data_IF_187492766488
#
_entry.id   IF_187492766488
#
_cell.length_a   1.000
_cell.length_b   1.000
_cell.length_c   1.000
_cell.angle_alpha   90.00
_cell.angle_beta   90.00
_cell.angle_gamma   90.00
#
_symmetry.space_group_name_H-M   'P 1'
#
loop_
_entity.id
_entity.type
_entity.pdbx_description
1 polymer ?
#
# COMPACT_ATOMS: atom_id res chain seq x y z
N UNK A 1 -13.91 9.97 25.54
CA UNK A 1 -14.41 11.15 25.78
C UNK A 1 -13.28 11.98 24.59
N UNK A 2 -14.05 12.24 23.63
CA UNK A 2 -13.05 12.95 22.51
C UNK A 2 -13.35 14.80 23.11
N UNK A 3 -12.28 14.94 23.59
CA UNK A 3 -11.59 16.15 23.55
C UNK A 3 -11.96 17.08 22.15
N UNK A 4 -12.93 17.19 21.49
CA UNK A 4 -13.19 18.57 20.90
C UNK A 4 -12.56 19.72 20.85
N UNK A 5 -10.60 19.79 20.56
CA UNK A 5 -9.94 20.88 20.25
C UNK A 5 -10.01 21.12 19.03
N UNK A 6 -11.42 22.92 18.77
CA UNK A 6 -11.26 23.48 17.89
C UNK A 6 -9.82 24.12 18.14
N UNK A 7 -9.00 23.32 17.45
CA UNK A 7 -7.52 24.36 17.41
C UNK A 7 -7.97 25.09 16.30
N UNK A 8 -7.97 26.93 16.48
CA UNK A 8 -8.06 27.79 15.56
C UNK A 8 -7.10 28.23 14.73
N UNK A 9 -6.52 27.34 13.93
CA UNK A 9 -5.99 27.35 12.52
C UNK A 9 -5.90 28.99 12.39
N UNK A 10 -4.67 29.69 12.07
CA UNK A 10 -4.73 31.20 11.75
C UNK A 10 -5.69 31.55 10.48
N UNK A 11 -6.65 32.40 10.40
CA UNK A 11 -7.38 32.60 9.54
C UNK A 11 -6.93 33.32 8.31
N UNK A 12 -5.72 33.24 8.06
CA UNK A 12 -4.84 34.70 7.02
C UNK A 12 -5.52 33.62 5.61
N UNK A 13 -6.48 34.53 5.35
CA UNK A 13 -6.90 34.16 3.81
C UNK A 13 -5.88 34.49 3.06
N UNK A 14 -4.98 33.60 2.89
CA UNK A 14 -3.67 33.67 1.47
C UNK A 14 -4.49 32.55 0.95
N UNK A 15 -4.95 32.69 -0.49
CA UNK A 15 -4.94 31.83 -1.63
C UNK A 15 -3.69 31.19 -1.71
N UNK A 16 -3.10 30.71 -1.16
CA UNK A 16 -1.61 29.72 -1.74
C UNK A 16 -1.95 29.19 -2.64
N UNK A 17 -0.82 27.80 -3.05
CA UNK A 17 -0.82 26.93 -4.03
C UNK A 17 -2.17 25.63 -4.20
N UNK A 18 -2.92 25.96 -3.24
CA UNK A 18 -3.90 25.11 -2.74
C UNK A 18 -4.99 25.38 -3.17
N UNK A 19 -5.18 26.66 -3.48
CA UNK A 19 -6.74 27.52 -4.15
C UNK A 19 -7.68 27.22 -2.75
N UNK A 20 -7.21 27.22 -1.28
CA UNK A 20 -7.99 26.98 -0.58
C UNK A 20 -7.80 27.06 1.06
N UNK A 21 -8.19 27.24 1.51
CA UNK A 21 -7.68 27.52 2.99
C UNK A 21 -7.17 26.10 3.59
N UNK A 22 -6.11 26.23 5.10
CA UNK A 22 -5.44 24.88 5.43
C UNK A 22 -6.60 24.23 6.26
N UNK A 23 -8.23 24.62 6.85
CA UNK A 23 -8.96 24.34 7.26
C UNK A 23 -10.12 23.52 6.17
N UNK A 24 -10.30 23.62 5.03
CA UNK A 24 -10.84 23.21 4.02
C UNK A 24 -9.65 22.11 3.37
N UNK A 25 -8.43 22.15 3.78
CA UNK A 25 -7.56 21.30 2.89
C UNK A 25 -7.68 20.32 4.10
N UNK A 26 -7.65 20.34 5.49
CA UNK A 26 -7.67 19.40 6.32
C UNK A 26 -8.88 18.55 6.81
N UNK A 27 -10.19 19.28 6.27
CA UNK A 27 -11.07 18.58 6.20
C UNK A 27 -11.39 17.18 4.98
N UNK A 28 -10.88 17.83 3.65
CA UNK A 28 -10.87 16.87 2.53
C UNK A 28 -9.59 15.88 2.85
N UNK A 29 -8.56 16.13 3.46
CA UNK A 29 -7.74 15.05 3.88
C UNK A 29 -8.31 14.30 4.53
N UNK A 30 -8.98 14.26 5.58
CA UNK A 30 -9.58 13.57 6.33
C UNK A 30 -10.59 12.57 6.27
N UNK A 31 -11.90 13.64 5.09
CA UNK A 31 -12.07 12.11 4.60
C UNK A 31 -11.61 11.45 3.90
N UNK A 32 -10.92 11.78 3.00
CA UNK A 32 -10.50 10.69 2.31
C UNK A 32 -9.18 9.73 3.72
N UNK A 33 -8.97 10.41 4.25
CA UNK A 33 -8.27 9.04 5.50
C UNK A 33 -9.27 8.17 6.24
N UNK A 34 -10.66 8.53 6.83
CA UNK A 34 -11.89 7.96 6.74
C UNK A 34 -12.05 6.89 5.92
N UNK A 35 -12.16 7.43 4.86
CA UNK A 35 -13.32 6.15 3.79
C UNK A 35 -12.40 5.74 3.63
N UNK A 36 -10.32 5.40 3.25
CA UNK A 36 -9.77 4.47 3.67
C UNK A 36 -9.35 3.79 4.59
N UNK A 37 -9.80 4.47 5.80
CA UNK A 37 -9.71 3.10 7.10
C UNK A 37 -11.49 2.36 7.54
N UNK A 38 -12.25 3.08 6.43
CA UNK A 38 -13.48 2.19 5.88
C UNK A 38 -13.22 1.14 5.42
N UNK A 39 -11.78 1.47 4.68
CA UNK A 39 -11.86 -0.03 3.28
C UNK A 39 -11.14 -1.03 4.18
N UNK A 40 -9.90 -0.32 5.44
CA UNK A 40 -9.46 -1.07 5.85
C UNK A 40 -10.01 -2.29 7.27
N UNK A 41 -11.02 -1.45 7.78
CA UNK A 41 -12.26 -2.21 9.01
C UNK A 41 -13.08 -3.59 8.28
N UNK A 42 -12.97 -3.26 7.27
CA UNK A 42 -13.57 -4.29 6.33
C UNK A 42 -12.67 -5.40 5.88
N UNK A 43 -11.44 -5.50 5.84
CA UNK A 43 -10.72 -6.52 5.47
C UNK A 43 -11.02 -7.73 6.35
N UNK A 44 -10.81 -7.62 7.94
CA UNK A 44 -11.29 -8.88 8.23
C UNK A 44 -13.11 -9.63 7.85
N UNK A 45 -13.56 -8.98 7.44
CA UNK A 45 -14.96 -9.29 7.15
C UNK A 45 -14.79 -10.08 5.27
N UNK A 46 -13.99 -9.73 4.49
CA UNK A 46 -14.00 -10.54 3.54
C UNK A 46 -14.14 -11.94 3.53
N UNK A 47 -14.99 -12.46 2.40
CA UNK A 47 -14.71 -13.75 2.26
C UNK A 47 -14.50 -14.04 0.86
N UNK A 48 -14.12 -15.46 0.82
CA UNK A 48 -13.89 -16.58 0.15
C UNK A 48 -14.79 -16.38 -1.39
N UNK A 49 -16.17 -16.56 -0.70
CA UNK A 49 -17.19 -16.36 -1.51
C UNK A 49 -17.72 -15.31 -2.13
N UNK A 50 -17.03 -14.08 -1.71
CA UNK A 50 -17.83 -12.78 -2.18
C UNK A 50 -17.07 -13.00 -3.74
N UNK A 51 -17.74 -11.67 -4.43
CA UNK A 51 -17.78 -11.42 -5.81
C UNK A 51 -16.62 -11.10 -5.93
N UNK A 52 -16.69 -10.45 -5.57
CA UNK A 52 -14.64 -9.82 -5.64
C UNK A 52 -14.02 -9.89 -3.79
N UNK A 53 -13.04 -10.83 -4.07
CA UNK A 53 -12.39 -11.44 -2.40
C UNK A 53 -11.10 -10.79 -2.46
N UNK A 54 -10.73 -10.42 -3.67
CA UNK A 54 -9.40 -9.62 -4.02
C UNK A 54 -10.03 -8.17 -3.55
N UNK A 55 -8.74 -7.03 -2.89
CA UNK A 55 -8.62 -5.30 -3.34
C UNK A 55 -6.91 -5.47 -3.69
N UNK A 56 -7.92 -4.38 -4.95
CA UNK A 56 -6.25 -3.35 -4.95
C UNK A 56 -6.29 -1.88 -4.93
N UNK A 57 -5.21 -1.62 -3.63
CA UNK A 57 -5.40 -0.14 -3.07
C UNK A 57 -4.11 0.48 -3.42
N UNK A 58 -3.98 1.46 -4.10
CA UNK A 58 -3.37 2.47 -4.72
C UNK A 58 -2.87 3.94 -4.49
N UNK A 59 -2.39 4.57 -4.20
CA UNK A 59 -2.05 6.16 -3.65
C UNK A 59 -0.63 6.45 -3.36
N UNK A 60 -1.11 7.52 -2.76
CA UNK A 60 0.62 8.48 -2.52
C UNK A 60 1.37 7.77 -2.20
N UNK A 61 2.88 7.33 -1.77
CA UNK A 61 3.61 6.79 -1.36
C UNK A 61 3.99 7.63 0.21
N UNK A 62 4.24 6.58 1.61
CA UNK A 62 4.72 7.38 2.64
C UNK A 62 3.18 7.83 3.69
N UNK A 63 1.99 7.71 3.07
CA UNK A 63 0.44 7.88 3.54
C UNK A 63 0.24 6.88 4.72
N UNK A 64 0.99 6.36 5.45
CA UNK A 64 0.87 5.45 6.45
C UNK A 64 0.09 3.98 6.00
N UNK A 65 -0.25 3.81 4.54
CA UNK A 65 -1.08 2.48 4.21
C UNK A 65 -0.93 1.14 4.76
N UNK A 66 0.19 0.58 4.35
CA UNK A 66 0.82 -0.38 4.93
C UNK A 66 0.79 -0.58 6.69
N UNK A 67 0.83 0.62 7.64
CA UNK A 67 0.79 0.60 8.75
C UNK A 67 -0.27 0.53 9.55
N UNK A 68 -1.19 1.28 8.77
CA UNK A 68 -2.95 0.92 9.15
C UNK A 68 -3.47 0.04 9.33
N UNK A 69 -3.38 -1.11 7.60
CA UNK A 69 -3.66 -1.95 7.31
C UNK A 69 -2.74 -2.98 7.96
N UNK A 70 -1.75 -3.11 8.57
CA UNK A 70 -0.87 -4.05 9.38
C UNK A 70 -2.01 -4.11 11.28
N UNK A 71 -1.70 -2.68 10.88
CA UNK A 71 -1.96 -2.58 12.66
C UNK A 71 -3.47 -3.33 12.79
N UNK A 72 -4.95 -2.95 11.88
CA UNK A 72 -6.07 -3.53 12.43
C UNK A 72 -5.82 -4.86 12.24
N UNK A 73 -5.33 -5.21 11.09
CA UNK A 73 -4.90 -7.14 10.82
C UNK A 73 -4.61 -7.78 11.74
N UNK A 74 -3.53 -7.24 12.74
CA UNK A 74 -3.26 -7.69 14.24
C UNK A 74 -4.16 -7.40 15.53
N UNK A 75 -5.37 -6.26 15.36
CA UNK A 75 -5.61 -5.81 16.48
C UNK A 75 -7.22 -6.68 16.22
N UNK A 76 -7.36 -6.86 15.18
CA UNK A 76 -8.33 -7.78 14.49
C UNK A 76 -8.14 -9.44 14.57
N UNK A 77 -7.07 -9.65 14.96
CA UNK A 77 -6.79 -11.05 14.84
C UNK A 77 -6.78 -12.26 13.75
N UNK A 78 -6.28 -10.95 12.61
CA UNK A 78 -6.93 -11.55 11.42
C UNK A 78 -5.73 -12.32 10.83
N UNK A 79 -5.89 -13.64 10.52
CA UNK A 79 -4.90 -14.33 9.95
C UNK A 79 -4.30 -13.99 8.68
N UNK A 80 -2.67 -13.33 7.93
CA UNK A 80 -2.25 -13.06 7.05
C UNK A 80 -1.12 -13.42 6.62
N UNK A 81 -0.47 -13.84 5.19
CA UNK A 81 0.69 -13.54 4.84
C UNK A 81 0.72 -11.84 4.67
N UNK A 82 2.27 -11.52 5.41
CA UNK A 82 2.55 -10.66 4.85
C UNK A 82 3.83 -10.92 3.53
N UNK A 83 3.61 -9.92 2.21
CA UNK A 83 5.18 -10.19 1.34
C UNK A 83 5.10 -8.60 0.93
N UNK A 84 6.69 -8.63 1.35
CA UNK A 84 7.07 -7.15 0.67
C UNK A 84 8.07 -7.08 0.07
N UNK A 85 8.25 -5.81 -0.53
CA UNK A 85 9.37 -5.70 -1.73
C UNK A 85 9.66 -6.56 -2.67
N UNK A 86 10.85 -6.14 -3.54
CA UNK A 86 10.88 -6.66 -4.67
C UNK A 86 11.06 -8.27 -4.83
N UNK A 87 9.81 -8.76 -4.54
CA UNK A 87 10.19 -10.03 -4.43
C UNK A 87 9.41 -11.01 -6.03
N UNK A 88 10.35 -12.25 -6.10
CA UNK A 88 10.12 -12.44 -7.67
C UNK A 88 9.00 -13.65 -7.40
N UNK A 89 8.51 -14.35 -8.51
CA UNK A 89 6.96 -14.98 -8.76
C UNK A 89 7.30 -15.64 -8.47
N UNK A 90 8.97 -16.78 -8.51
CA UNK A 90 9.62 -17.64 -7.82
C UNK A 90 8.99 -17.57 -6.15
N UNK A 91 9.87 -16.99 -5.30
CA UNK A 91 9.86 -16.40 -4.17
C UNK A 91 8.57 -16.30 -3.94
N UNK A 92 7.33 -15.11 -4.35
CA UNK A 92 6.20 -15.25 -4.05
C UNK A 92 5.34 -16.72 -4.01
N UNK A 93 5.44 -17.33 -5.37
CA UNK A 93 5.06 -18.71 -5.28
C UNK A 93 5.63 -19.60 -3.93
N UNK A 94 6.93 -19.88 -3.31
CA UNK A 94 7.20 -20.60 -2.46
C UNK A 94 6.24 -20.14 -0.97
N UNK A 95 6.10 -18.81 -1.15
CA UNK A 95 5.48 -18.41 0.44
C UNK A 95 4.22 -18.59 0.49
N UNK A 96 3.35 -18.85 -0.74
CA UNK A 96 2.12 -19.31 -0.78
C UNK A 96 2.25 -20.77 -0.38
N UNK A 97 2.90 -21.38 -0.96
CA UNK A 97 3.03 -23.09 -1.06
C UNK A 97 3.17 -23.32 0.25
N UNK A 98 4.06 -22.84 0.96
CA UNK A 98 4.89 -22.68 2.66
C UNK A 98 3.48 -22.60 3.15
N UNK A 99 2.37 -21.25 2.98
CA UNK A 99 1.17 -20.84 4.07
C UNK A 99 0.39 -21.63 3.93
N UNK A 100 -0.04 -22.62 2.52
CA UNK A 100 -1.07 -23.40 2.44
C UNK A 100 -0.36 -24.44 2.89
N UNK A 101 0.31 -24.88 2.96
CA UNK A 101 0.85 -26.45 3.37
C UNK A 101 0.40 -26.13 4.90
N UNK A 102 1.14 -25.37 5.36
CA UNK A 102 0.88 -25.14 7.02
C UNK A 102 -0.71 -24.42 7.09
N UNK A 103 -1.61 -25.11 6.52
CA UNK A 103 -2.82 -24.46 6.30
C UNK A 103 -4.16 -25.88 6.07
N UNK A 104 -3.85 -27.17 6.43
CA UNK A 104 -4.46 -28.25 5.92
C UNK A 104 -5.81 -28.27 6.28
N UNK A 105 -6.62 -26.99 7.06
CA UNK A 105 -7.61 -26.57 7.17
C UNK A 105 -8.77 -25.95 6.19
N UNK A 106 -8.21 -25.43 5.51
CA UNK A 106 -8.22 -24.47 4.47
C UNK A 106 -8.81 -23.03 4.77
N UNK A 107 -8.47 -22.53 6.38
CA UNK A 107 -8.80 -21.60 6.91
C UNK A 107 -8.71 -20.22 6.19
N UNK A 108 -9.18 -19.59 6.32
CA UNK A 108 -9.43 -18.18 5.43
C UNK A 108 -7.78 -17.26 5.89
N UNK A 109 -7.42 -16.97 4.47
CA UNK A 109 -5.54 -16.29 4.63
C UNK A 109 -6.33 -15.44 4.04
N UNK A 110 -5.48 -13.52 4.34
CA UNK A 110 -5.18 -12.58 3.23
C UNK A 110 -3.83 -12.88 3.35
N UNK A 111 -3.20 -12.37 1.90
CA UNK A 111 -2.01 -12.65 1.13
C UNK A 111 -2.13 -11.06 1.27
N UNK A 112 -1.85 -10.19 2.27
CA UNK A 112 -1.09 -8.78 2.05
C UNK A 112 0.28 -8.62 1.74
N UNK A 113 -0.20 -8.23 0.04
CA UNK A 113 1.10 -7.91 -0.56
C UNK A 113 1.44 -5.95 -0.34
N UNK A 114 2.74 -5.65 0.06
CA UNK A 114 3.00 -4.47 0.29
C UNK A 114 3.85 -4.23 -0.54
N UNK A 115 4.00 -3.01 -2.09
CA UNK A 115 5.10 -2.44 -2.71
C UNK A 115 5.08 -3.77 -3.75
N UNK A 116 4.20 -4.27 -4.61
CA UNK A 116 4.06 -4.86 -5.60
C UNK A 116 3.74 -4.60 -6.49
N UNK A 117 4.69 -3.37 -7.04
CA UNK A 117 5.08 -3.59 -8.32
C UNK A 117 5.83 -4.41 -9.15
N UNK A 118 6.89 -5.41 -8.49
CA UNK A 118 7.05 -6.04 -9.26
C UNK A 118 6.36 -7.27 -9.91
N UNK A 119 5.29 -7.63 -8.82
CA UNK A 119 4.45 -9.06 -9.29
C UNK A 119 3.05 -8.44 -10.30
N UNK A 120 3.48 -6.96 -11.01
CA UNK A 120 2.24 -6.53 -12.23
C UNK A 120 3.94 -6.22 -13.26
N UNK A 121 5.09 -6.27 -13.37
CA UNK A 121 6.01 -5.60 -13.75
C UNK A 121 6.26 -6.21 -15.35
N UNK A 122 5.79 -7.44 -15.51
CA UNK A 122 6.13 -8.34 -16.77
C UNK A 122 4.85 -8.95 -16.90
N UNK A 123 4.54 -9.47 -18.06
CA UNK A 123 3.86 -10.03 -18.82
C UNK A 123 3.43 -11.71 -17.83
N UNK A 124 4.34 -11.63 -18.07
CA UNK A 124 4.27 -13.41 -17.48
C UNK A 124 3.53 -13.47 -15.54
N UNK A 125 4.26 -12.39 -15.12
CA UNK A 125 4.42 -11.94 -13.59
C UNK A 125 2.57 -12.11 -13.30
N UNK A 126 1.84 -10.99 -14.62
CA UNK A 126 0.56 -10.64 -14.31
C UNK A 126 -0.24 -11.75 -14.72
N UNK A 127 0.52 -13.09 -15.51
CA UNK A 127 -0.48 -14.19 -16.03
C UNK A 127 -0.16 -15.06 -14.75
N UNK A 128 0.44 -15.02 -14.03
CA UNK A 128 0.73 -15.98 -13.33
C UNK A 128 -0.17 -15.28 -11.84
N UNK A 129 -0.55 -14.00 -11.63
CA UNK A 129 -0.95 -13.37 -10.70
C UNK A 129 -2.60 -13.46 -10.77
N UNK A 130 -3.05 -12.98 -12.53
CA UNK A 130 -4.99 -13.45 -12.54
C UNK A 130 -4.76 -14.82 -12.77
N UNK A 131 -4.21 -16.05 -13.02
CA UNK A 131 -4.28 -17.47 -12.51
C UNK A 131 -5.06 -17.61 -10.52
N UNK A 132 -3.60 -16.78 -10.35
CA UNK A 132 -4.71 -17.02 -8.94
C UNK A 132 -5.69 -15.93 -8.00
N UNK A 133 -5.79 -15.13 -8.61
CA UNK A 133 -7.19 -13.95 -8.47
C UNK A 133 -8.40 -14.67 -8.80
N UNK A 134 -8.75 -15.13 -10.07
CA UNK A 134 -9.80 -15.91 -10.53
C UNK A 134 -9.69 -17.42 -11.41
N UNK A 135 -10.27 -17.70 -11.75
CA UNK A 135 -10.74 -18.73 -12.77
C UNK A 135 -10.40 -20.01 -11.67
N UNK A 136 -9.23 -20.85 -12.17
CA UNK A 136 -9.33 -22.52 -10.88
C UNK A 136 -8.71 -21.64 -9.75
N UNK A 137 -8.53 -20.45 -9.11
CA UNK A 137 -8.05 -19.98 -7.79
C UNK A 137 -6.89 -20.95 -7.75
N UNK A 138 -5.41 -20.80 -8.70
CA UNK A 138 -4.28 -21.29 -8.63
C UNK A 138 -3.21 -20.81 -8.99
N UNK A 139 -2.02 -20.53 -7.89
CA UNK A 139 -1.05 -20.40 -8.38
C UNK A 139 -0.01 -21.12 -9.11
N UNK A 140 0.70 -20.76 -10.21
CA UNK A 140 0.88 -22.02 -10.82
C UNK A 140 2.91 -21.36 -11.43
N UNK A 141 3.45 -22.05 -10.85
CA UNK A 141 5.21 -21.84 -11.73
C UNK A 141 5.59 -22.87 -12.69
N UNK A 142 5.83 -22.62 -13.35
CA UNK A 142 6.11 -23.84 -14.55
C UNK A 142 7.69 -24.26 -14.79
N UNK A 143 8.58 -23.33 -14.15
CA UNK A 143 10.16 -23.38 -14.37
C UNK A 143 10.72 -24.45 -13.72
N UNK A 144 12.16 -25.09 -14.04
CA UNK A 144 12.82 -25.43 -13.37
C UNK A 144 12.78 -24.89 -12.32
N UNK A 145 13.01 -26.12 -11.07
CA UNK A 145 13.57 -25.82 -9.56
C UNK A 145 15.02 -25.77 -9.32
N UNK A 146 15.50 -26.52 -10.21
CA UNK A 146 17.15 -27.23 -10.03
C UNK A 146 17.87 -26.36 -9.23
N UNK A 147 17.76 -24.53 -10.28
CA UNK A 147 19.10 -23.49 -9.92
C UNK A 147 18.82 -23.29 -8.08
N UNK A 148 17.65 -23.37 -7.78
CA UNK A 148 17.09 -22.36 -6.82
C UNK A 148 16.65 -23.85 -5.52
N UNK A 149 16.66 -24.79 -6.08
CA UNK A 149 16.40 -25.75 -4.92
C UNK A 149 17.42 -25.91 -3.55
N UNK A 150 18.44 -26.14 -4.12
CA UNK A 150 19.93 -25.85 -2.65
C UNK A 150 19.52 -24.65 -1.82
N UNK A 151 19.20 -23.55 -2.35
CA UNK A 151 18.70 -22.26 -1.33
C UNK A 151 17.29 -22.29 -0.95
N UNK A 152 16.63 -23.26 -0.74
CA UNK A 152 15.69 -23.07 0.04
C UNK A 152 15.87 -23.98 1.21
N UNK A 153 14.87 -23.49 2.32
CA UNK A 153 14.82 -24.30 3.57
C UNK A 153 13.90 -25.56 3.83
N UNK A 154 14.23 -26.58 4.86
CA UNK A 154 13.62 -27.91 4.73
C UNK A 154 12.11 -27.74 4.05
N UNK A 155 11.57 -26.88 5.31
CA UNK A 155 10.20 -26.53 5.19
C UNK A 155 9.69 -26.06 3.37
N UNK A 156 10.27 -25.41 3.21
CA UNK A 156 9.43 -24.86 1.43
C UNK A 156 10.03 -26.04 0.90
N UNK A 157 11.40 -27.08 0.84
CA UNK A 157 11.42 -28.09 -0.40
C UNK A 157 10.32 -29.01 0.03
N UNK A 158 9.62 -29.11 1.47
CA UNK A 158 8.46 -30.41 1.43
C UNK A 158 7.48 -29.30 1.03
N UNK A 159 6.45 -27.86 1.35
CA UNK A 159 6.03 -27.43 0.70
C UNK A 159 5.48 -27.54 -0.82
N UNK A 160 6.78 -27.08 -1.49
CA UNK A 160 6.86 -27.18 -2.55
C UNK A 160 6.71 -28.96 -3.26
N UNK A 161 6.99 -29.85 -2.49
CA UNK A 161 7.07 -31.38 -3.01
C UNK A 161 5.70 -31.91 -3.37
N UNK A 162 5.11 -31.27 -1.63
CA UNK A 162 3.34 -31.23 -1.47
C UNK A 162 2.71 -30.48 -2.87
N UNK A 163 2.83 -29.56 -3.49
CA UNK A 163 2.20 -29.42 -4.44
C UNK A 163 2.69 -29.10 -5.84
N UNK A 164 4.09 -30.25 -5.98
CA UNK A 164 4.17 -30.68 -6.95
C UNK A 164 3.78 -31.61 -7.94
N UNK A 165 2.94 -31.68 -8.73
CA UNK A 165 2.03 -32.73 -9.74
C UNK A 165 3.71 -33.97 -10.33
N UNK A 166 3.09 -34.87 -9.98
CA UNK A 166 4.41 -36.22 -10.55
C UNK A 166 4.51 -35.94 -12.18
N UNK A 167 6.09 -35.70 -12.64
CA UNK A 167 6.50 -35.64 -13.56
C UNK A 167 6.90 -33.86 -14.43
N UNK A 168 6.27 -33.09 -13.25
CA UNK A 168 5.89 -31.66 -13.69
C UNK A 168 7.37 -30.99 -12.70
N UNK A 169 7.91 -30.05 -13.80
CA UNK A 169 9.16 -29.47 -13.44
C UNK A 169 8.94 -28.05 -12.19
N UNK A 170 7.51 -27.58 -12.49
CA UNK A 170 7.11 -26.29 -11.39
C UNK A 170 6.07 -27.06 -10.40
N UNK A 171 5.05 -26.04 -9.71
CA UNK A 171 4.10 -26.32 -8.59
C UNK A 171 2.83 -25.63 -9.08
N UNK A 172 1.98 -26.08 -8.57
CA UNK A 172 0.32 -25.26 -8.29
C UNK A 172 -0.06 -25.69 -6.93
N UNK A 173 0.06 -24.02 -6.43
CA UNK A 173 -0.77 -24.12 -4.97
C UNK A 173 -2.18 -23.36 -4.87
N UNK A 174 -3.20 -23.91 -4.60
CA UNK A 174 -4.37 -23.77 -4.46
C UNK A 174 -4.73 -22.36 -3.76
N UNK A 175 -5.18 -21.40 -4.30
CA UNK A 175 -5.24 -19.95 -3.68
C UNK A 175 -7.33 -19.57 -3.39
N UNK A 176 -7.65 -20.79 -3.49
CA UNK A 176 -9.33 -20.41 -3.16
C UNK A 176 -9.59 -19.96 -1.31
N UNK A 177 -8.45 -20.45 -0.72
CA UNK A 177 -9.02 -20.19 0.82
C UNK A 177 -8.06 -18.31 1.04
N UNK A 178 -7.69 -18.36 0.09
CA UNK A 178 -6.63 -16.66 -0.60
C UNK A 178 -7.45 -15.55 -0.88
N UNK A 179 -8.11 -14.48 0.71
CA UNK A 179 -7.95 -13.16 -0.45
C UNK A 179 -6.48 -12.30 -0.37
N UNK A 180 -6.16 -11.99 -1.68
CA UNK A 180 -5.35 -11.02 -1.88
C UNK A 180 -5.57 -9.82 -1.24
N UNK A 181 -4.92 -9.02 -0.72
CA UNK A 181 -4.87 -7.76 -0.66
C UNK A 181 -3.23 -7.01 -1.63
N UNK A 182 -3.22 -6.32 -2.76
CA UNK A 182 -2.44 -5.60 -3.26
C UNK A 182 -2.40 -4.15 -2.78
N UNK A 183 -1.35 -3.60 -2.24
CA UNK A 183 -1.06 -2.26 -1.81
C UNK A 183 0.15 -1.77 -2.91
N UNK A 184 -0.04 -0.78 -3.63
CA UNK A 184 0.96 -0.18 -4.82
C UNK A 184 1.12 1.59 -4.75
N UNK A 185 1.90 1.62 -5.28
CA UNK A 185 2.03 3.11 -5.70
C UNK A 185 1.70 3.59 -7.04
N UNK A 186 1.60 2.39 -7.71
CA UNK A 186 1.11 2.35 -8.78
C UNK A 186 -0.35 1.80 -9.36
N UNK A 187 -1.15 3.21 -9.97
CA UNK A 187 -2.16 2.54 -10.98
C UNK A 187 -2.73 1.82 -11.62
N UNK A 188 -3.43 0.55 -11.69
CA UNK A 188 -3.86 -0.19 -12.76
C UNK A 188 -4.33 0.20 -13.68
N UNK A 189 -4.06 0.23 -14.95
CA UNK A 189 -4.51 1.02 -16.17
C UNK A 189 -6.53 0.47 -16.48
N UNK A 190 -7.29 1.95 -17.06
CA UNK A 190 -7.98 1.68 -17.22
C UNK A 190 -8.20 1.18 -18.45
N UNK A 191 -9.44 0.59 -19.03
CA UNK A 191 -9.75 -0.05 -20.33
C UNK A 191 -9.53 1.19 -21.37
N UNK A 192 -9.81 2.19 -21.00
CA UNK A 192 -9.71 3.30 -21.93
C UNK A 192 -8.17 3.84 -22.31
N UNK A 193 -7.50 3.67 -21.64
CA UNK A 193 -5.80 3.79 -21.28
C UNK A 193 -5.55 2.37 -22.32
N UNK A 194 -5.79 1.06 -22.08
CA UNK A 194 -5.26 -0.27 -23.17
C UNK A 194 -5.87 0.17 -23.83
N UNK A 195 -7.50 0.89 -24.41
CA UNK A 195 -7.23 1.08 -25.79
C UNK A 195 -6.65 2.24 -26.54
N UNK A 196 -6.30 3.02 -26.02
CA UNK A 196 -5.45 4.49 -26.50
C UNK A 196 -3.95 4.12 -26.72
N UNK A 197 -3.74 3.42 -25.97
CA UNK A 197 -2.48 2.17 -26.17
C UNK A 197 -1.94 1.26 -27.28
N UNK A 198 -3.46 0.63 -27.30
CA UNK A 198 -3.52 -0.15 -28.26
C UNK A 198 -3.47 0.73 -29.55
N UNK A 199 -3.61 1.85 -29.83
CA UNK A 199 -3.72 2.64 -30.81
C UNK A 199 -2.36 3.54 -31.24
N UNK A 200 -1.91 3.37 -30.30
CA UNK A 200 -0.56 4.40 -30.14
C UNK A 200 0.53 3.62 -30.56
N UNK A 201 0.61 2.50 -29.49
CA UNK A 201 1.99 1.75 -29.63
C UNK A 201 1.70 0.18 -28.92
N UNK A 202 1.54 -0.84 -30.11
CA UNK A 202 1.35 -1.99 -29.88
C UNK A 202 1.92 -3.37 -28.78
N UNK A 203 3.12 -2.71 -28.27
CA UNK A 203 4.12 -3.36 -27.89
C UNK A 203 3.49 -3.15 -26.18
N UNK A 204 3.44 -1.98 -25.56
CA UNK A 204 3.33 -1.33 -24.58
C UNK A 204 1.72 -1.84 -24.34
N UNK A 205 1.02 -1.90 -25.53
CA UNK A 205 -0.97 -2.47 -25.08
C UNK A 205 -0.90 -3.71 -24.31
N UNK A 206 0.04 -4.13 -24.69
CA UNK A 206 -0.05 -5.81 -24.57
C UNK A 206 0.03 -6.09 -22.78
N UNK A 207 1.02 -5.80 -22.27
CA UNK A 207 1.29 -5.64 -20.44
C UNK A 207 0.38 -4.79 -19.61
N UNK A 208 0.00 -3.32 -20.67
CA UNK A 208 -1.04 -3.04 -19.68
C UNK A 208 -2.84 -3.51 -20.27
N UNK A 209 -2.98 -4.39 -21.28
CA UNK A 209 -4.03 -5.19 -20.98
C UNK A 209 -3.98 -6.02 -19.74
N UNK A 210 -2.99 -6.45 -19.75
CA UNK A 210 -2.64 -8.04 -18.68
C UNK A 210 -2.93 -7.29 -17.17
N UNK A 211 -2.08 -5.98 -16.88
CA UNK A 211 -2.53 -5.08 -15.90
C UNK A 211 -4.19 -4.91 -15.37
N UNK A 212 -4.63 -4.46 -16.68
CA UNK A 212 -5.69 -4.21 -16.83
C UNK A 212 -6.77 -5.19 -16.59
N UNK A 213 -6.59 -6.68 -16.82
CA UNK A 213 -7.62 -7.72 -16.48
C UNK A 213 -7.03 -8.28 -14.86
N UNK A 214 -6.14 -7.42 -14.30
CA UNK A 214 -6.34 -7.99 -12.97
C UNK A 214 -6.84 -7.21 -12.00
N UNK A 215 -7.03 -5.65 -12.61
CA UNK A 215 -7.97 -5.00 -11.99
C UNK A 215 -9.44 -5.21 -12.41
N UNK A 216 -9.62 -5.78 -13.04
CA UNK A 216 -11.10 -6.62 -13.42
C UNK A 216 -11.29 -7.57 -12.23
N UNK A 217 -10.25 -8.22 -11.70
CA UNK A 217 -10.10 -9.53 -10.46
C UNK A 217 -10.55 -8.32 -9.00
N UNK A 218 -9.97 -7.17 -9.15
CA UNK A 218 -10.07 -6.92 -7.45
C UNK A 218 -11.34 -5.77 -7.37
N UNK A 219 -11.24 -5.42 -6.38
CA UNK A 219 -11.76 -4.35 -5.79
C UNK A 219 -11.00 -3.20 -5.39
N UNK A 220 -10.83 -1.99 -6.73
CA UNK A 220 -9.89 -1.15 -6.96
C UNK A 220 -10.42 0.33 -5.67
N UNK A 221 -9.27 0.66 -4.89
CA UNK A 221 -9.43 1.65 -4.01
C UNK A 221 -8.85 2.55 -4.91
N UNK A 222 -8.63 3.83 -4.73
CA UNK A 222 -8.02 4.36 -5.24
C UNK A 222 -8.15 5.54 -4.16
N UNK A 223 -6.66 5.83 -3.62
CA UNK A 223 -6.43 7.26 -3.14
C UNK A 223 -5.18 8.30 -3.45
N UNK A 224 -5.63 8.41 -4.90
CA UNK A 224 -4.56 9.00 -5.39
C UNK A 224 -5.53 10.36 -4.84
N UNK A 225 -4.52 11.53 -4.18
CA UNK A 225 -5.07 12.31 -3.87
C UNK A 225 -4.41 14.59 -4.21
N UNK A 226 -5.51 14.94 -4.55
CA UNK A 226 -4.65 16.22 -4.16
C UNK A 226 -3.38 16.21 -3.98
N UNK A 227 -2.51 17.83 -4.00
CA UNK A 227 -1.98 18.33 -2.97
C UNK A 227 -2.57 18.56 -1.61
N UNK A 228 -3.68 19.36 -1.51
CA UNK A 228 -4.66 19.89 -0.53
C UNK A 228 -5.08 18.92 0.27
N UNK A 229 -5.69 17.24 -0.55
CA UNK A 229 -5.98 16.08 0.18
C UNK A 229 -4.52 15.91 0.74
N UNK A 230 -3.72 15.61 0.37
CA UNK A 230 -2.74 14.85 1.03
C UNK A 230 -1.94 15.64 1.82
N UNK A 231 -2.13 16.75 1.70
CA UNK A 231 -1.67 17.97 3.00
C UNK A 231 -1.92 17.99 4.41
N UNK A 232 -3.70 17.51 3.61
CA UNK A 232 -4.71 17.48 4.99
C UNK A 232 -4.66 15.84 5.41
N UNK A 233 -4.47 14.39 4.76
CA UNK A 233 -4.33 13.80 4.97
C UNK A 233 -3.08 13.66 6.16
N UNK A 234 -1.70 14.64 5.55
CA UNK A 234 -0.62 13.97 6.95
C UNK A 234 -1.10 14.80 7.84
N UNK A 235 -2.19 16.20 7.98
CA UNK A 235 -2.22 17.07 8.66
C UNK A 235 -3.09 16.10 10.28
N UNK A 236 -4.47 15.38 9.30
CA UNK A 236 -5.29 14.63 9.99
C UNK A 236 -4.18 13.41 10.81
N UNK A 237 -3.26 12.68 10.54
CA UNK A 237 -2.57 11.41 11.36
C UNK A 237 -2.08 12.65 11.78
N UNK A 238 -1.25 14.04 11.93
CA UNK A 238 -0.28 14.42 12.57
C UNK A 238 -1.43 14.71 14.00
N UNK A 239 -2.67 15.35 13.91
CA UNK A 239 -3.04 15.84 15.40
C UNK A 239 -4.18 15.06 15.51
N UNK A 240 -4.32 13.75 14.83
CA UNK A 240 -5.42 12.49 15.76
C UNK A 240 -4.86 11.46 16.18
N UNK A 241 -3.33 11.03 15.59
CA UNK A 241 -2.93 10.02 15.89
C UNK A 241 -1.41 10.00 16.50
N UNK A 242 -1.30 9.11 17.15
CA UNK A 242 0.47 9.16 17.90
C UNK A 242 1.68 8.39 17.70
N UNK A 243 1.39 9.29 16.17
CA UNK A 243 2.55 9.10 14.88
C UNK A 243 3.93 9.62 15.57
N UNK A 244 3.47 11.06 16.40
CA UNK A 244 4.50 11.75 16.78
C UNK A 244 4.70 12.02 18.13
N UNK A 245 3.91 10.59 19.07
CA UNK A 245 4.07 10.60 20.63
C UNK A 245 5.71 10.42 21.05
N UNK A 246 5.92 9.21 20.15
CA UNK A 246 7.82 9.36 20.74
C UNK A 246 8.60 9.94 20.58
N UNK A 247 8.19 11.21 19.78
CA UNK A 247 8.92 12.53 20.09
C UNK A 247 8.40 13.50 21.00
N UNK A 248 7.92 13.19 21.76
CA UNK A 248 7.44 14.48 22.89
C UNK A 248 7.07 15.61 22.58
N UNK A 249 5.87 15.88 21.52
CA UNK A 249 5.96 16.96 20.92
C UNK A 249 4.46 17.49 21.38
N UNK A 250 4.56 18.79 21.54
CA UNK A 250 3.36 19.13 21.87
C UNK A 250 2.19 19.83 21.02
N UNK A 251 1.36 20.16 21.18
CA UNK A 251 0.59 20.31 19.87
C UNK A 251 0.93 21.61 18.96
N UNK A 252 0.92 22.28 19.73
CA UNK A 252 1.79 24.01 19.14
C UNK A 252 2.98 23.24 18.53
N UNK A 253 3.92 22.52 18.40
CA UNK A 253 5.39 22.27 18.20
C UNK A 253 4.59 21.01 16.86
N UNK A 254 3.44 20.40 16.67
CA UNK A 254 2.67 20.01 16.10
C UNK A 254 2.40 21.18 14.50
N UNK A 255 1.66 22.40 15.27
CA UNK A 255 1.30 23.22 14.21
C UNK A 255 2.66 23.84 13.76
N UNK A 256 3.48 24.29 14.60
CA UNK A 256 4.97 24.78 13.50
C UNK A 256 5.07 23.81 12.33
N UNK A 257 5.08 22.25 12.44
CA UNK A 257 5.42 21.41 11.68
C UNK A 257 4.66 22.10 10.38
N UNK A 258 2.93 22.09 10.76
CA UNK A 258 1.96 22.11 9.83
C UNK A 258 2.45 23.07 8.76
N UNK A 259 2.28 24.84 9.32
CA UNK A 259 2.75 25.64 8.92
C UNK A 259 3.59 25.80 7.98
N UNK A 260 5.04 25.15 8.71
CA UNK A 260 6.22 25.03 7.83
C UNK A 260 5.72 24.32 6.31
N UNK A 261 5.35 22.83 6.26
CA UNK A 261 4.80 22.64 5.03
C UNK A 261 3.72 22.91 4.02
N UNK A 262 2.60 23.55 5.07
CA UNK A 262 1.42 24.80 4.36
C UNK A 262 2.21 25.92 3.27
N UNK A 263 3.35 26.20 4.17
CA UNK A 263 4.45 27.61 3.08
C UNK A 263 5.48 26.74 2.19
N UNK A 264 5.34 26.04 2.25
CA UNK A 264 6.77 25.66 1.92
C UNK A 264 6.58 24.48 0.85
N UNK A 265 5.16 24.06 0.70
CA UNK A 265 4.76 22.71 -0.03
C UNK A 265 5.03 22.50 -1.25
N UNK A 266 5.56 23.26 -2.16
CA UNK A 266 5.88 23.24 -3.65
C UNK A 266 7.50 23.02 -3.58
N UNK A 267 7.97 23.57 -2.46
CA UNK A 267 9.46 23.43 -2.65
C UNK A 267 10.34 21.68 -1.96
N UNK A 268 8.93 21.20 -1.12
CA UNK A 268 9.25 20.37 -0.39
C UNK A 268 9.81 19.40 -1.28
N UNK A 269 11.02 18.59 -1.02
CA UNK A 269 11.71 17.72 -1.66
C UNK A 269 11.05 16.25 -1.42
N UNK A 270 9.98 15.98 -0.02
CA UNK A 270 9.29 14.93 0.07
C UNK A 270 8.03 15.49 0.97
N UNK A 271 6.82 14.28 0.60
CA UNK A 271 5.40 15.03 1.23
C UNK A 271 4.91 13.61 1.22
N UNK A 272 5.60 13.29 2.88
CA UNK A 272 4.83 12.17 3.23
C UNK A 272 5.12 12.24 5.03
N UNK A 273 4.24 11.06 5.63
CA UNK A 273 4.27 10.98 7.07
C UNK A 273 6.21 11.10 7.68
N UNK A 274 7.12 10.26 6.84
CA UNK A 274 8.08 9.99 6.97
C UNK A 274 8.86 11.88 7.08
N UNK A 275 9.07 12.49 6.00
CA UNK A 275 9.23 13.86 6.30
C UNK A 275 9.16 13.93 7.73
N UNK A 276 7.60 14.47 8.28
CA UNK A 276 7.43 14.64 9.33
C UNK A 276 7.74 14.32 10.49
N UNK A 277 8.32 12.80 10.67
CA UNK A 277 9.06 12.05 11.75
C UNK A 277 10.43 12.61 11.81
N UNK A 278 10.95 12.48 10.46
CA UNK A 278 13.06 13.71 10.32
C UNK A 278 12.41 15.27 10.75
N UNK A 279 11.42 15.90 10.62
CA UNK A 279 11.37 16.89 11.17
C UNK A 279 11.31 17.29 12.70
N UNK A 280 10.91 15.95 12.93
CA UNK A 280 10.47 15.96 14.38
C UNK A 280 11.48 15.86 15.49
N UNK A 281 12.48 14.63 14.36
CA UNK A 281 13.77 14.52 14.73
C UNK A 281 14.87 15.86 14.84
N UNK A 282 14.22 16.47 14.06
CA UNK A 282 15.44 18.03 13.69
C UNK A 282 14.94 18.48 14.90
N UNK A 283 13.39 18.67 15.07
CA UNK A 283 13.47 20.01 16.16
C UNK A 283 14.26 19.67 17.61
N UNK A 284 13.67 18.10 17.94
CA UNK A 284 14.59 17.75 19.08
C UNK A 284 15.72 17.88 19.23
N UNK A 285 16.86 17.89 18.28
CA UNK A 285 18.30 17.97 18.10
C UNK A 285 18.54 19.14 17.95
N UNK A 286 17.69 20.41 17.31
CA UNK A 286 17.91 21.74 17.62
C UNK A 286 17.13 22.62 18.00
N UNK A 287 16.71 22.61 18.88
CA UNK A 287 15.64 23.38 19.40
C UNK A 287 15.60 24.87 18.70
N UNK A 288 16.56 25.37 18.82
CA UNK A 288 16.89 27.02 18.65
C UNK A 288 16.76 27.35 17.05
N UNK A 289 17.26 26.35 16.15
CA UNK A 289 17.82 26.15 15.29
C UNK A 289 16.96 25.54 13.77
N UNK A 290 16.16 24.65 14.20
CA UNK A 290 15.43 23.58 13.64
C UNK A 290 14.58 24.12 11.94
N UNK A 291 14.28 25.28 12.46
CA UNK A 291 13.35 26.10 10.71
C UNK A 291 14.56 26.00 9.87
N UNK A 292 15.77 26.71 10.49
CA UNK A 292 16.84 27.20 9.09
C UNK A 292 17.66 25.48 8.78
N UNK A 293 17.36 24.54 9.67
CA UNK A 293 18.15 23.11 9.28
C UNK A 293 16.40 22.62 8.51
N UNK A 294 15.63 22.92 8.42
CA UNK A 294 14.27 22.56 7.40
C UNK A 294 14.33 23.05 6.08
N UNK A 295 15.12 24.13 6.17
CA UNK A 295 15.03 25.17 4.95
C UNK A 295 16.32 24.73 4.04
N UNK A 296 16.90 24.15 4.97
CA UNK A 296 18.53 23.62 3.88
C UNK A 296 17.98 22.13 3.87
N UNK A 297 17.69 21.08 4.43
CA UNK A 297 17.47 20.12 4.10
C UNK A 297 16.62 19.36 3.46
N UNK A 298 15.13 20.08 3.29
CA UNK A 298 13.71 19.52 3.09
C UNK A 298 13.64 20.58 1.85
N UNK A 299 13.75 22.06 1.63
CA UNK A 299 13.22 22.57 0.35
C UNK A 299 14.38 22.42 -0.62
N UNK A 300 14.02 22.39 -1.69
CA UNK A 300 14.56 22.44 -3.50
C UNK A 300 15.30 24.11 -3.58
#
# INVERSE_FOLDING_TARGET
MHLNHQLIMSTTQITNVFGMTQNEALEKGRQNRTRFLEVVEKLPQIRNEDKYPHKFVFGFPGIGKSYEITNHLNVSGTRYLMVTGNVSMFAFGVQLAVINFSNPLQERLIVFCDDVDTLVSTEASCNQLKSALHGPKMFTYEKSLQSQWTNLSELQREAIKYHQEEGKMGFQVPTSSMSFLLVSNIQLPTDDEVRLAREKNKGKASLLAHKNAIRSRCMVQDFSLTNAELWGWIADVILNTECLNQFNMTDEEKLIILDFLWDNWESLTERSIRLIEKMAIIKNEYPDTYEMVWGIDFLK
#
